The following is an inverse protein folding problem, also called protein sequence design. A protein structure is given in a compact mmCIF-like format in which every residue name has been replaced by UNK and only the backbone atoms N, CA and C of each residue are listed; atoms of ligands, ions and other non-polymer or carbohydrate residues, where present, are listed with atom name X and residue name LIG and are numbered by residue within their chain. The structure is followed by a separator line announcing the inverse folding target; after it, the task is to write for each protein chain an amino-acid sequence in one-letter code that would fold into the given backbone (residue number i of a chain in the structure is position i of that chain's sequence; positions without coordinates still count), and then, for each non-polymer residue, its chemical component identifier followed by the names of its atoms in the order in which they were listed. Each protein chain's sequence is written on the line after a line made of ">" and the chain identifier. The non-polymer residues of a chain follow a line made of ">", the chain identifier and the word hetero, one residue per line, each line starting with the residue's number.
data_IF_849405582933
#
_entry.id   IF_849405582933
#
_cell.length_a   1.000
_cell.length_b   1.000
_cell.length_c   1.000
_cell.angle_alpha   90.00
_cell.angle_beta   90.00
_cell.angle_gamma   90.00
#
_symmetry.space_group_name_H-M   'P 1'
#
loop_
_entity.id
_entity.type
_entity.pdbx_description
1 polymer ?
#
# COMPACT_ATOMS: atom_id res chain seq x y z
N UNK A 1 -20.48 25.35 -8.88
CA UNK A 1 -20.86 24.20 -7.95
C UNK A 1 -21.79 23.17 -8.33
N UNK A 2 -20.97 21.89 -8.16
CA UNK A 2 -22.30 21.00 -8.72
C UNK A 2 -23.54 21.04 -7.47
N UNK A 3 -24.80 20.92 -8.22
CA UNK A 3 -25.76 20.76 -6.70
C UNK A 3 -25.63 19.75 -5.81
N UNK A 4 -25.57 20.51 -4.45
CA UNK A 4 -25.24 18.90 -3.33
C UNK A 4 -25.80 17.84 -3.94
N UNK A 5 -27.32 17.95 -4.10
CA UNK A 5 -28.25 16.80 -4.01
C UNK A 5 -27.67 15.85 -5.28
N UNK A 6 -27.10 16.19 -6.61
CA UNK A 6 -27.09 15.54 -7.85
C UNK A 6 -25.69 14.60 -7.15
N UNK A 7 -24.82 15.46 -6.25
CA UNK A 7 -23.09 14.95 -5.45
C UNK A 7 -24.13 13.49 -4.76
N UNK A 8 -24.88 13.58 -3.94
CA UNK A 8 -25.80 12.68 -3.13
C UNK A 8 -26.33 11.33 -3.55
N UNK A 9 -26.86 12.08 -4.89
CA UNK A 9 -27.53 10.63 -5.75
C UNK A 9 -26.53 9.88 -6.38
N UNK A 10 -25.28 10.76 -7.17
CA UNK A 10 -24.16 9.90 -7.49
C UNK A 10 -23.99 9.09 -6.40
N UNK A 11 -23.34 9.59 -5.17
CA UNK A 11 -23.18 8.99 -4.02
C UNK A 11 -23.71 7.81 -3.87
N UNK A 12 -25.48 7.71 -3.54
CA UNK A 12 -26.06 6.65 -3.61
C UNK A 12 -25.88 5.72 -4.82
N UNK A 13 -25.89 6.37 -5.96
CA UNK A 13 -25.57 5.19 -6.89
C UNK A 13 -24.24 4.44 -6.88
N UNK A 14 -23.30 5.18 -6.87
CA UNK A 14 -21.63 4.51 -6.13
C UNK A 14 -21.96 3.22 -5.38
N UNK A 15 -22.67 3.68 -4.42
CA UNK A 15 -22.65 2.73 -2.81
C UNK A 15 -23.64 1.72 -3.41
N UNK A 16 -24.49 1.93 -4.03
CA UNK A 16 -25.70 0.76 -4.91
C UNK A 16 -24.80 -0.36 -5.61
N UNK A 17 -23.72 0.58 -6.72
CA UNK A 17 -23.18 -0.21 -7.79
C UNK A 17 -22.19 -1.16 -6.78
N UNK A 18 -21.24 -0.60 -6.78
CA UNK A 18 -19.81 -1.24 -6.32
C UNK A 18 -19.67 -1.94 -5.11
N UNK A 19 -20.72 -1.45 -3.57
CA UNK A 19 -20.50 -1.23 -2.66
C UNK A 19 -21.20 -2.48 -2.11
N UNK A 20 -20.28 -3.75 -2.25
CA UNK A 20 -21.20 -4.85 -1.76
C UNK A 20 -20.47 -5.63 -1.21
N UNK A 21 -21.08 -6.70 0.10
CA UNK A 21 -20.25 -7.43 0.87
C UNK A 21 -18.75 -7.91 0.13
N UNK A 22 -17.44 -7.95 0.14
CA UNK A 22 -16.69 -8.86 -0.52
C UNK A 22 -16.41 -10.02 -0.18
N UNK A 23 -16.88 -10.45 -1.62
CA UNK A 23 -17.01 -12.01 -1.21
C UNK A 23 -15.81 -12.93 -1.22
N UNK A 24 -15.74 -13.86 -0.36
CA UNK A 24 -14.88 -15.13 -0.27
C UNK A 24 -14.82 -16.50 -0.97
N UNK A 25 -14.33 -16.58 -2.27
CA UNK A 25 -13.84 -18.20 -2.72
C UNK A 25 -13.43 -19.12 -2.02
N UNK A 26 -13.57 -20.25 -1.87
CA UNK A 26 -12.90 -21.42 -0.99
C UNK A 26 -11.65 -21.77 -2.06
N UNK A 27 -11.85 -21.30 -3.09
CA UNK A 27 -10.53 -21.67 -4.46
C UNK A 27 -10.26 -20.13 -5.66
N UNK A 28 -9.50 -20.77 -6.06
CA UNK A 28 -9.24 -20.06 -7.43
C UNK A 28 -10.75 -20.61 -8.04
N UNK A 29 -11.48 -19.36 -8.75
CA UNK A 29 -12.83 -19.40 -9.58
C UNK A 29 -12.47 -19.90 -10.99
N UNK A 30 -13.54 -20.63 -11.65
CA UNK A 30 -13.26 -20.81 -13.12
C UNK A 30 -13.48 -19.37 -14.00
N UNK A 31 -12.33 -19.37 -15.37
CA UNK A 31 -12.19 -18.09 -15.97
C UNK A 31 -13.39 -17.28 -16.06
N UNK A 32 -14.58 -17.94 -16.47
CA UNK A 32 -16.30 -17.11 -16.62
C UNK A 32 -16.82 -16.82 -15.55
N UNK A 33 -16.55 -17.61 -14.31
CA UNK A 33 -17.13 -17.40 -13.46
C UNK A 33 -16.42 -15.66 -12.74
N UNK A 34 -14.96 -15.91 -12.68
CA UNK A 34 -14.31 -14.84 -12.80
C UNK A 34 -14.65 -13.84 -12.93
N UNK A 35 -15.13 -14.06 -14.96
CA UNK A 35 -15.19 -13.03 -15.77
C UNK A 35 -16.36 -11.97 -15.29
N UNK A 36 -17.57 -12.83 -15.06
CA UNK A 36 -18.92 -12.24 -14.58
C UNK A 36 -18.77 -12.24 -13.43
N UNK A 37 -18.11 -12.60 -12.75
CA UNK A 37 -19.00 -12.00 -10.99
C UNK A 37 -18.22 -11.10 -10.18
N UNK A 38 -16.85 -10.92 -10.92
CA UNK A 38 -15.89 -10.00 -10.33
C UNK A 38 -15.18 -9.19 -11.57
N UNK A 39 -14.72 -9.71 -12.49
CA UNK A 39 -13.74 -8.47 -13.50
C UNK A 39 -15.10 -7.74 -14.02
N UNK A 40 -16.16 -8.58 -14.52
CA UNK A 40 -17.07 -7.44 -15.71
C UNK A 40 -17.73 -6.46 -14.35
N UNK A 41 -18.57 -6.83 -13.60
CA UNK A 41 -18.73 -6.10 -12.34
C UNK A 41 -17.83 -5.04 -11.96
N UNK A 42 -16.91 -5.17 -12.35
CA UNK A 42 -15.51 -4.51 -11.60
C UNK A 42 -15.34 -4.52 -9.72
N UNK A 43 -15.73 -5.50 -9.56
CA UNK A 43 -15.80 -5.44 -7.64
C UNK A 43 -14.95 -6.41 -7.26
N UNK A 44 -13.87 -6.53 -6.04
CA UNK A 44 -13.18 -6.84 -5.56
C UNK A 44 -13.24 -8.38 -4.95
N UNK A 45 -12.75 -9.38 -4.49
CA UNK A 45 -12.99 -10.61 -3.96
C UNK A 45 -11.66 -11.11 -3.26
N UNK A 46 -11.93 -12.09 -2.57
CA UNK A 46 -10.97 -12.51 -1.54
C UNK A 46 -10.79 -13.69 -1.62
N UNK A 47 -9.58 -14.83 -2.35
CA UNK A 47 -9.61 -15.95 -2.98
C UNK A 47 -8.41 -16.94 -1.84
N UNK A 48 -8.90 -17.88 -1.39
CA UNK A 48 -8.68 -19.19 -0.19
C UNK A 48 -7.71 -19.82 -1.31
N UNK A 49 -6.68 -20.29 -0.99
CA UNK A 49 -6.04 -21.81 -1.75
C UNK A 49 -5.75 -20.84 -3.06
N UNK A 50 -4.89 -19.55 -2.93
CA UNK A 50 -4.83 -19.07 -4.12
C UNK A 50 -3.56 -19.44 -5.12
N UNK A 51 -2.42 -19.80 -4.06
CA UNK A 51 -1.61 -20.33 -4.71
C UNK A 51 -1.42 -21.94 -3.73
N UNK A 52 -1.76 -22.87 -3.94
CA UNK A 52 -1.08 -24.26 -3.31
C UNK A 52 0.48 -24.57 -3.40
N UNK A 53 1.14 -24.82 -2.43
CA UNK A 53 2.07 -25.28 -1.83
C UNK A 53 2.51 -26.67 -2.54
N UNK A 54 3.40 -27.36 -2.45
CA UNK A 54 4.15 -28.65 -2.79
C UNK A 54 3.34 -29.84 -2.15
N UNK A 55 3.44 -29.35 -0.39
CA UNK A 55 2.91 -30.14 0.44
C UNK A 55 1.44 -30.11 0.43
N UNK A 56 0.42 -29.42 -0.31
CA UNK A 56 -0.93 -29.33 -0.51
C UNK A 56 -0.89 -27.97 0.81
N UNK A 57 -1.98 -27.59 0.07
CA UNK A 57 -3.02 -26.18 1.10
C UNK A 57 -2.00 -24.86 0.25
N UNK A 58 -2.01 -23.93 1.40
CA UNK A 58 -1.96 -22.43 1.11
C UNK A 58 0.06 -22.63 0.73
N UNK A 59 0.40 -21.63 -0.05
CA UNK A 59 1.79 -21.29 -0.68
C UNK A 59 2.13 -20.25 1.11
N UNK A 60 2.70 -20.79 2.45
CA UNK A 60 3.64 -20.10 3.11
C UNK A 60 4.90 -19.86 3.26
N UNK A 61 5.36 -18.46 2.72
CA UNK A 61 6.81 -18.49 2.44
C UNK A 61 7.40 -17.01 3.56
N UNK A 62 8.19 -17.07 4.52
CA UNK A 62 8.67 -15.84 5.35
C UNK A 62 9.75 -15.28 4.75
N UNK A 63 10.26 -14.28 5.67
CA UNK A 63 11.53 -13.88 4.84
C UNK A 63 12.67 -14.26 5.49
N UNK A 64 12.79 -15.50 6.22
CA UNK A 64 13.82 -15.95 6.48
C UNK A 64 14.12 -17.54 5.83
N UNK A 65 12.72 -17.73 5.01
CA UNK A 65 12.60 -19.07 4.05
C UNK A 65 13.64 -18.35 2.90
N UNK A 66 12.81 -17.24 2.47
CA UNK A 66 13.73 -16.74 1.27
C UNK A 66 15.35 -16.26 1.59
N UNK A 67 15.60 -15.73 2.76
CA UNK A 67 16.78 -16.05 3.05
C UNK A 67 17.53 -16.94 2.82
N UNK A 68 17.02 -18.26 3.24
CA UNK A 68 17.72 -19.77 3.03
C UNK A 68 17.54 -19.90 1.65
N UNK A 69 16.54 -19.55 1.15
CA UNK A 69 16.46 -19.87 -0.77
C UNK A 69 17.45 -19.20 -1.55
N UNK A 70 17.96 -17.98 -0.94
CA UNK A 70 18.37 -16.75 -2.43
C UNK A 70 19.81 -16.93 -1.90
N UNK A 71 20.26 -17.16 -0.41
CA UNK A 71 20.85 -16.48 0.28
C UNK A 71 20.98 -14.85 0.83
N UNK A 72 21.67 -14.15 2.14
CA UNK A 72 21.69 -13.57 2.69
C UNK A 72 22.41 -12.53 1.52
N UNK A 73 23.33 -12.50 0.85
CA UNK A 73 24.12 -11.86 0.01
C UNK A 73 23.23 -10.96 -1.23
N UNK A 74 21.87 -11.10 -1.47
CA UNK A 74 20.99 -10.99 -2.79
C UNK A 74 21.17 -9.33 -2.77
N UNK A 75 21.20 -8.49 -3.52
CA UNK A 75 21.40 -7.26 -3.10
C UNK A 75 19.45 -6.63 -3.85
N UNK A 76 18.92 -6.07 -2.81
CA UNK A 76 17.86 -5.52 -2.76
C UNK A 76 18.15 -3.88 -3.15
N UNK A 77 17.51 -3.15 -4.44
CA UNK A 77 16.79 -2.16 -3.99
C UNK A 77 15.26 -1.81 -2.69
N UNK A 78 15.99 -0.90 -1.51
CA UNK A 78 15.18 -0.73 -0.92
C UNK A 78 14.63 0.51 -0.45
N UNK A 79 12.85 0.55 -0.29
CA UNK A 79 12.30 2.14 0.03
C UNK A 79 13.15 2.56 1.56
N UNK A 80 13.78 4.05 1.40
CA UNK A 80 13.62 3.97 2.56
C UNK A 80 13.02 5.64 3.43
N UNK A 81 12.55 5.49 4.05
CA UNK A 81 11.77 6.88 4.91
C UNK A 81 12.12 7.02 6.22
N UNK A 82 11.88 8.30 6.91
CA UNK A 82 12.41 8.52 8.26
C UNK A 82 11.15 8.07 9.18
N UNK A 83 9.60 7.78 8.62
CA UNK A 83 8.16 7.26 9.40
C UNK A 83 7.85 6.07 8.91
N UNK A 84 7.88 5.57 7.59
CA UNK A 84 7.44 4.43 6.73
C UNK A 84 6.54 5.15 5.46
N UNK A 85 6.42 6.42 5.70
CA UNK A 85 5.12 6.69 4.23
C UNK A 85 6.22 6.92 3.05
N UNK A 86 6.32 6.80 1.89
CA UNK A 86 6.66 6.92 0.64
C UNK A 86 5.59 7.05 -0.11
N UNK A 87 5.52 7.84 -1.16
CA UNK A 87 4.92 8.28 -2.26
C UNK A 87 3.32 8.87 -1.65
N UNK A 88 3.30 9.90 -1.21
CA UNK A 88 2.41 10.27 -0.44
C UNK A 88 2.06 11.66 -0.34
N UNK A 89 1.10 12.96 -0.65
CA UNK A 89 0.78 14.36 -0.28
C UNK A 89 1.60 14.26 1.64
N UNK A 90 2.28 15.59 1.71
CA UNK A 90 3.11 15.78 2.47
C UNK A 90 3.15 17.37 3.04
N UNK A 91 3.18 17.73 4.06
CA UNK A 91 2.96 19.02 4.65
C UNK A 91 4.79 19.20 4.43
N UNK A 92 5.34 20.21 4.00
CA UNK A 92 6.88 20.52 4.30
C UNK A 92 6.69 22.74 4.16
N UNK A 93 7.37 22.47 5.24
CA UNK A 93 8.20 24.26 6.02
C UNK A 93 8.61 24.61 4.85
N UNK A 94 8.37 25.41 4.44
CA UNK A 94 9.14 26.30 3.33
C UNK A 94 10.23 27.20 3.95
N UNK A 95 12.02 27.80 3.14
CA UNK A 95 13.06 28.60 4.37
C UNK A 95 12.44 29.43 3.87
N UNK A 96 12.69 30.72 4.99
CA UNK A 96 12.62 32.09 5.42
C UNK A 96 13.58 33.07 3.52
N UNK A 97 13.78 32.36 3.03
CA UNK A 97 14.69 32.68 1.92
C UNK A 97 13.68 32.80 0.98
N UNK A 98 12.54 32.26 0.93
CA UNK A 98 11.06 32.66 0.11
C UNK A 98 10.15 33.76 0.30
N UNK A 99 10.59 34.26 1.35
CA UNK A 99 9.82 35.76 1.57
C UNK A 99 8.56 35.30 2.14
N UNK A 100 7.93 34.24 2.45
CA UNK A 100 6.64 33.80 3.50
C UNK A 100 6.74 32.71 4.20
N UNK A 101 6.72 32.37 5.48
CA UNK A 101 6.19 31.57 6.28
C UNK A 101 5.62 30.05 5.85
N UNK A 102 5.01 30.22 4.57
CA UNK A 102 3.94 29.48 4.10
C UNK A 102 4.49 27.62 4.38
N UNK A 103 3.72 26.75 4.70
CA UNK A 103 3.60 25.48 4.47
C UNK A 103 3.21 24.91 3.24
N UNK A 104 3.99 24.37 2.64
CA UNK A 104 3.69 24.05 1.25
C UNK A 104 3.05 22.72 0.99
N UNK A 105 2.33 21.74 0.39
CA UNK A 105 2.67 20.51 0.23
C UNK A 105 3.16 19.85 -1.12
N UNK A 106 4.08 18.72 -0.82
CA UNK A 106 4.82 18.41 -1.95
C UNK A 106 4.42 16.90 -2.12
N UNK A 107 4.24 15.94 -2.94
CA UNK A 107 4.45 14.44 -3.18
C UNK A 107 5.67 14.04 -2.63
N UNK A 108 5.89 13.04 -1.94
CA UNK A 108 7.11 12.80 -1.37
C UNK A 108 7.55 11.41 -1.81
N UNK A 109 8.35 10.99 -2.65
CA UNK A 109 8.68 9.41 -2.85
C UNK A 109 9.64 9.27 -1.82
N UNK A 110 9.88 7.73 -1.46
CA UNK A 110 11.20 6.87 -0.61
C UNK A 110 12.32 7.61 -0.98
N UNK A 111 13.51 7.26 -0.08
CA UNK A 111 14.67 7.49 -0.37
C UNK A 111 15.24 6.05 -0.86
N UNK A 112 15.57 5.36 -2.42
CA UNK A 112 15.67 4.36 -2.43
C UNK A 112 17.28 3.78 -2.05
N UNK A 113 17.63 2.77 -1.73
CA UNK A 113 19.27 2.46 -1.15
C UNK A 113 19.37 0.83 -1.33
N UNK A 114 20.24 0.51 -1.81
CA UNK A 114 20.55 -0.70 -2.19
C UNK A 114 20.92 -0.95 -0.84
N UNK A 115 20.66 -2.51 -0.77
CA UNK A 115 21.59 -3.13 0.67
C UNK A 115 21.20 -4.76 0.20
N UNK A 116 21.79 -5.68 0.93
CA UNK A 116 21.96 -7.13 0.88
C UNK A 116 20.90 -7.54 1.67
N UNK A 117 19.94 -8.57 1.18
CA UNK A 117 18.66 -9.52 2.25
C UNK A 117 18.99 -9.33 3.56
N UNK A 118 20.37 -9.90 3.55
CA UNK A 118 20.36 -10.40 5.20
C UNK A 118 20.69 -8.80 5.96
N UNK A 119 20.72 -7.66 5.43
CA UNK A 119 21.17 -6.10 5.73
C UNK A 119 20.11 -5.72 6.04
N UNK A 120 18.92 -5.68 4.85
CA UNK A 120 17.46 -5.48 4.66
C UNK A 120 16.57 -6.22 5.85
N UNK A 121 17.07 -7.47 6.00
CA UNK A 121 15.97 -8.36 7.71
C UNK A 121 17.24 -7.76 8.80
N UNK A 122 17.89 -7.62 8.77
CA UNK A 122 18.40 -6.77 10.09
C UNK A 122 17.82 -5.18 10.58
N UNK A 123 17.89 -4.64 9.70
CA UNK A 123 17.29 -3.59 9.74
C UNK A 123 15.56 -3.52 9.90
N UNK A 124 14.67 -4.31 9.23
CA UNK A 124 13.26 -4.48 8.97
C UNK A 124 12.87 -4.70 10.55
N UNK A 125 13.98 -5.75 11.37
CA UNK A 125 13.47 -6.48 12.25
C UNK A 125 14.10 -5.92 13.39
N UNK A 126 14.98 -4.33 13.28
CA UNK A 126 15.63 -4.11 14.18
C UNK A 126 14.35 -2.80 14.98
N UNK A 127 13.27 -2.34 13.49
CA UNK A 127 12.66 -1.44 13.94
C UNK A 127 11.58 -1.94 14.64
N UNK A 128 10.83 -3.08 14.56
CA UNK A 128 10.26 -3.61 15.39
C UNK A 128 10.30 -3.33 17.13
N UNK A 129 11.75 -3.71 17.47
CA UNK A 129 11.90 -4.06 19.04
C UNK A 129 12.29 -2.24 19.48
N UNK A 130 12.45 -1.37 18.56
CA UNK A 130 12.52 0.47 19.11
C UNK A 130 10.95 0.48 19.46
N UNK A 131 11.27 -0.01 20.72
CA UNK A 131 9.89 1.11 21.59
C UNK A 131 8.71 1.62 20.63
N UNK A 132 7.62 1.43 20.65
CA UNK A 132 6.55 2.52 19.55
C UNK A 132 5.88 3.19 20.67
N UNK A 133 6.61 4.36 20.68
CA UNK A 133 5.85 5.09 21.50
C UNK A 133 4.81 6.08 20.51
N UNK A 134 5.42 6.44 18.82
CA UNK A 134 4.57 6.52 17.81
C UNK A 134 4.14 5.29 16.63
N UNK A 135 2.98 4.63 17.23
CA UNK A 135 2.76 4.15 16.09
C UNK A 135 2.15 4.50 14.87
N UNK A 136 2.57 4.12 13.61
CA UNK A 136 2.38 4.27 12.97
C UNK A 136 0.67 5.50 12.41
N UNK A 137 -0.33 4.61 13.17
CA UNK A 137 -1.29 5.38 13.15
C UNK A 137 -1.38 6.86 13.96
N UNK A 138 -0.44 7.54 14.65
CA UNK A 138 -0.42 8.52 15.10
C UNK A 138 0.75 9.32 14.30
N UNK A 139 1.61 8.80 13.40
CA UNK A 139 2.31 10.09 12.33
C UNK A 139 1.13 10.84 11.62
N UNK A 140 1.07 12.07 11.55
CA UNK A 140 -0.04 12.14 10.60
C UNK A 140 0.39 12.27 9.38
N UNK A 141 0.27 11.27 8.14
CA UNK A 141 0.72 11.31 6.93
C UNK A 141 0.76 12.85 6.78
N UNK A 142 0.15 14.12 6.61
CA UNK A 142 0.52 15.78 6.46
C UNK A 142 1.35 16.13 7.61
N UNK A 143 1.46 15.49 9.00
CA UNK A 143 1.81 16.56 9.96
C UNK A 143 3.23 15.88 10.36
N UNK A 144 4.16 15.37 9.19
CA UNK A 144 5.94 15.59 9.68
C UNK A 144 5.80 16.98 9.71
N UNK A 145 6.15 17.69 11.13
CA UNK A 145 6.66 18.90 11.23
C UNK A 145 7.95 19.13 11.20
N UNK A 146 8.02 19.32 10.02
CA UNK A 146 9.67 20.37 9.92
C UNK A 146 10.05 21.35 10.64
N UNK A 147 10.75 20.45 11.44
CA UNK A 147 11.67 21.62 12.77
C UNK A 147 12.84 21.83 12.18
N UNK A 148 13.14 23.30 11.99
CA UNK A 148 14.11 24.28 11.96
C UNK A 148 15.22 23.90 11.48
N UNK A 149 15.94 24.61 9.88
CA UNK A 149 16.98 24.86 9.37
C UNK A 149 17.72 25.89 9.84
N UNK A 150 18.74 25.52 11.01
CA UNK A 150 20.28 26.89 11.04
C UNK A 150 20.95 26.48 10.19
N UNK A 151 21.09 27.70 9.23
CA UNK A 151 21.64 28.00 8.36
C UNK A 151 22.63 27.04 7.23
N UNK A 152 21.59 26.98 6.01
CA UNK A 152 22.64 26.74 5.05
C UNK A 152 22.51 27.79 3.98
N UNK A 153 23.41 27.53 2.57
CA UNK A 153 23.20 28.44 1.73
C UNK A 153 22.48 27.88 0.89
N UNK A 154 21.74 29.00 0.01
CA UNK A 154 20.83 28.98 -0.98
C UNK A 154 20.45 27.74 -1.76
N UNK A 155 19.30 26.87 -2.00
CA UNK A 155 19.06 26.28 -3.06
C UNK A 155 18.48 24.62 -2.55
N UNK A 156 16.81 25.17 -2.04
CA UNK A 156 15.63 24.25 -2.45
C UNK A 156 16.06 22.78 -1.67
N UNK A 157 16.29 22.91 -0.37
CA UNK A 157 15.98 21.67 0.55
C UNK A 157 15.56 22.05 1.76
N UNK A 158 14.37 22.07 2.25
CA UNK A 158 14.11 21.08 3.65
C UNK A 158 14.86 20.59 4.87
N UNK A 159 15.29 20.99 5.73
CA UNK A 159 16.17 19.76 6.57
C UNK A 159 14.85 19.20 7.57
N UNK A 160 15.14 18.29 7.97
CA UNK A 160 14.00 17.39 8.99
C UNK A 160 14.31 17.46 10.84
N UNK A 161 15.51 17.92 10.78
CA UNK A 161 15.93 17.38 11.74
C UNK A 161 16.67 16.29 12.63
N UNK A 162 16.90 15.81 13.54
CA UNK A 162 17.75 14.42 14.37
C UNK A 162 16.80 13.70 14.13
N UNK A 163 15.95 13.33 13.39
CA UNK A 163 15.47 11.91 13.11
C UNK A 163 16.24 10.79 12.71
N UNK A 164 16.92 10.18 13.82
CA UNK A 164 17.34 9.04 13.20
C UNK A 164 16.79 7.99 12.79
N UNK A 165 15.72 7.85 13.16
CA UNK A 165 14.25 6.97 12.50
C UNK A 165 14.63 6.52 11.08
N UNK A 166 15.11 5.26 11.06
CA UNK A 166 14.89 4.39 9.10
C UNK A 166 14.06 3.51 9.33
N UNK A 167 12.60 3.65 8.59
CA UNK A 167 11.91 2.76 8.26
C UNK A 167 12.15 1.96 7.04
N UNK A 168 12.40 0.77 6.70
CA UNK A 168 12.63 0.34 5.46
C UNK A 168 11.58 -0.57 5.02
N UNK A 169 11.26 -1.10 3.63
CA UNK A 169 10.45 -2.02 3.21
C UNK A 169 10.63 -1.82 1.58
N UNK A 170 10.47 -3.13 1.47
CA UNK A 170 10.42 -3.77 -0.40
C UNK A 170 9.01 -3.41 -0.74
N UNK A 171 9.46 -2.88 -1.87
CA UNK A 171 8.28 -2.40 -2.56
C UNK A 171 8.34 -1.90 -4.11
N UNK A 172 9.34 -2.49 -4.65
CA UNK A 172 9.82 -2.24 -6.12
C UNK A 172 8.54 -2.75 -7.22
N UNK A 173 7.56 -2.03 -7.38
CA UNK A 173 6.58 -2.50 -8.23
C UNK A 173 7.05 -2.71 -9.98
N UNK A 174 8.22 -3.13 -10.43
CA UNK A 174 8.21 -3.09 -11.21
C UNK A 174 9.25 -4.27 -12.28
N UNK A 175 8.13 -5.35 -11.74
CA UNK A 175 8.67 -6.95 -11.98
C UNK A 175 9.42 -7.54 -11.27
N UNK A 176 10.20 -6.86 -9.85
CA UNK A 176 10.99 -6.99 -9.34
C UNK A 176 11.28 -8.66 -8.94
N UNK A 177 10.38 -9.55 -8.95
CA UNK A 177 10.70 -10.79 -8.55
C UNK A 177 11.20 -11.66 -9.63
N UNK A 178 10.55 -11.05 -11.08
CA UNK A 178 11.40 -11.38 -11.81
C UNK A 178 13.14 -11.25 -12.22
N UNK A 179 12.90 -9.70 -12.00
CA UNK A 179 14.32 -8.87 -12.86
C UNK A 179 14.85 -8.98 -11.18
N UNK A 180 14.83 -8.52 -9.85
CA UNK A 180 15.91 -8.30 -9.15
C UNK A 180 15.99 -9.94 -8.10
N UNK A 181 14.76 -10.25 -8.16
CA UNK A 181 14.89 -11.24 -6.54
C UNK A 181 14.65 -12.65 -7.94
N UNK A 182 15.23 -12.85 -9.39
CA UNK A 182 15.56 -13.89 -10.14
C UNK A 182 15.93 -15.38 -9.30
N UNK A 183 16.75 -14.93 -8.61
CA UNK A 183 17.30 -16.61 -7.66
C UNK A 183 16.21 -17.21 -6.95
N UNK A 184 14.94 -16.05 -6.41
CA UNK A 184 13.78 -16.65 -6.25
C UNK A 184 12.86 -17.24 -6.67
N UNK A 185 12.94 -16.48 -8.14
CA UNK A 185 11.65 -16.91 -9.11
C UNK A 185 12.34 -18.58 -9.97
N UNK A 186 13.21 -18.30 -9.98
CA UNK A 186 13.85 -19.55 -10.56
C UNK A 186 14.14 -20.72 -9.72
N UNK A 187 13.45 -20.78 -8.76
CA UNK A 187 13.17 -21.62 -7.71
C UNK A 187 11.60 -22.61 -8.16
N UNK A 188 10.87 -22.00 -9.14
CA UNK A 188 9.43 -22.22 -9.34
C UNK A 188 8.39 -22.27 -8.21
N UNK A 189 8.64 -21.82 -6.70
CA UNK A 189 7.92 -21.75 -5.65
C UNK A 189 6.71 -20.88 -6.23
N UNK A 190 6.56 -20.36 -6.89
CA UNK A 190 5.64 -19.13 -7.24
C UNK A 190 4.97 -19.88 -8.98
N UNK A 191 3.78 -19.53 -9.18
CA UNK A 191 3.56 -20.06 -10.06
C UNK A 191 3.99 -18.68 -11.33
N UNK A 192 4.27 -19.02 -12.25
CA UNK A 192 4.69 -18.09 -12.97
C UNK A 192 3.29 -17.09 -13.75
N UNK A 193 2.79 -17.51 -13.10
CA UNK A 193 1.10 -16.96 -13.80
C UNK A 193 -0.09 -17.67 -13.15
N UNK A 194 -1.24 -16.73 -12.96
CA UNK A 194 -2.32 -17.61 -11.99
C UNK A 194 -3.73 -18.29 -12.92
N UNK A 195 -3.81 -19.31 -13.68
CA UNK A 195 -4.02 -19.80 -14.58
C UNK A 195 -5.77 -19.21 -14.89
N UNK A 196 -6.54 -19.30 -13.62
CA UNK A 196 -7.65 -18.78 -13.78
C UNK A 196 -7.82 -17.08 -14.76
N UNK A 197 -7.20 -16.57 -14.19
CA UNK A 197 -6.99 -14.78 -14.09
C UNK A 197 -6.00 -14.89 -15.32
N UNK A 198 -5.24 -15.69 -15.93
CA UNK A 198 -4.68 -15.89 -17.66
C UNK A 198 -5.75 -16.13 -18.50
N UNK A 199 -6.69 -17.26 -18.41
CA UNK A 199 -7.54 -17.23 -18.82
C UNK A 199 -8.51 -16.34 -19.48
N UNK A 200 -9.02 -15.98 -17.99
CA UNK A 200 -9.80 -14.67 -17.94
C UNK A 200 -9.67 -13.54 -18.84
N UNK A 201 -8.50 -13.03 -18.36
CA UNK A 201 -8.20 -11.66 -18.89
C UNK A 201 -7.52 -12.19 -20.45
N UNK A 202 -7.53 -13.46 -21.11
CA UNK A 202 -7.05 -13.07 -22.27
C UNK A 202 -6.03 -12.28 -22.99
N UNK A 203 -5.12 -11.52 -21.64
CA UNK A 203 -4.26 -10.89 -22.30
C UNK A 203 -2.56 -11.41 -22.35
N UNK A 204 -2.25 -12.75 -22.14
CA UNK A 204 -1.24 -13.74 -22.11
C UNK A 204 -0.51 -13.83 -20.17
N UNK A 205 0.76 -13.82 -19.99
CA UNK A 205 1.37 -13.82 -18.53
C UNK A 205 1.25 -12.31 -18.04
N UNK A 206 1.47 -12.44 -16.97
CA UNK A 206 1.18 -10.88 -16.08
C UNK A 206 2.55 -9.88 -16.40
N UNK A 207 2.13 -8.81 -16.52
CA UNK A 207 3.43 -7.76 -17.11
C UNK A 207 4.13 -7.59 -16.17
N UNK A 208 3.85 -7.47 -14.93
CA UNK A 208 4.78 -7.81 -13.84
C UNK A 208 4.09 -9.05 -12.94
N UNK A 209 5.51 -9.56 -11.74
CA UNK A 209 5.11 -10.48 -10.59
C UNK A 209 6.19 -9.46 -9.33
N UNK A 210 5.25 -8.95 -8.71
CA UNK A 210 6.10 -8.13 -7.34
C UNK A 210 6.41 -8.96 -6.58
N UNK A 211 7.70 -8.64 -5.55
CA UNK A 211 7.40 -8.95 -3.85
C UNK A 211 7.48 -7.91 -3.14
N UNK A 212 6.73 -8.70 -1.71
CA UNK A 212 6.72 -7.15 -0.95
C UNK A 212 7.49 -7.69 0.29
N UNK A 213 7.91 -7.02 0.85
CA UNK A 213 8.21 -7.37 2.25
C UNK A 213 8.13 -5.88 3.32
N UNK A 214 7.69 -6.13 4.41
CA UNK A 214 7.60 -5.06 5.51
C UNK A 214 6.75 -5.51 6.62
N UNK A 215 6.99 -4.22 7.55
CA UNK A 215 6.29 -4.65 8.77
C UNK A 215 5.42 -3.10 8.98
N UNK A 216 4.80 -3.46 10.15
CA UNK A 216 3.73 -2.70 10.99
C UNK A 216 4.05 -1.38 10.71
N UNK A 217 5.05 -0.64 10.72
CA UNK A 217 5.76 1.05 10.19
C UNK A 217 5.86 1.83 8.84
N UNK A 218 5.65 0.37 7.61
CA UNK A 218 5.65 1.27 6.22
C UNK A 218 3.80 1.15 5.93
N UNK A 219 3.41 2.12 5.14
CA UNK A 219 2.26 2.31 4.80
C UNK A 219 2.31 3.10 3.58
N UNK A 220 1.47 1.96 2.63
CA UNK A 220 1.62 2.47 0.97
C UNK A 220 0.09 3.59 1.50
N UNK A 221 0.23 5.05 0.55
CA UNK A 221 -0.97 5.80 0.78
C UNK A 221 -1.77 5.50 -0.02
N UNK A 222 -3.41 6.00 -0.11
CA UNK A 222 -4.46 5.69 -1.02
C UNK A 222 -4.17 6.23 -2.76
N UNK A 223 -4.24 5.35 -3.13
CA UNK A 223 -3.51 5.22 -4.81
C UNK A 223 -4.54 4.43 -5.61
N UNK A 224 -4.10 4.46 -6.89
CA UNK A 224 -4.99 3.18 -7.52
C UNK A 224 -4.08 2.88 -9.02
N UNK A 225 -4.24 1.93 -9.54
CA UNK A 225 -3.08 1.38 -11.05
C UNK A 225 -4.25 1.28 -11.63
N UNK A 226 -3.23 0.57 -12.89
CA UNK A 226 -4.35 0.77 -13.88
C UNK A 226 -4.50 -1.31 -14.36
N UNK A 227 -3.83 -1.75 -13.80
CA UNK A 227 -4.07 -3.61 -13.20
C UNK A 227 -4.67 -3.90 -12.86
N UNK A 228 -5.36 -5.28 -13.50
CA UNK A 228 -5.75 -6.32 -12.68
C UNK A 228 -5.48 -6.94 -11.90
N UNK A 229 -5.19 -6.50 -10.76
CA UNK A 229 -3.81 -6.86 -9.61
C UNK A 229 -4.46 -8.19 -8.39
N UNK A 230 -3.56 -9.24 -8.50
CA UNK A 230 -4.25 -10.29 -7.76
C UNK A 230 -2.64 -10.60 -6.52
N UNK A 231 -3.34 -9.82 -5.27
CA UNK A 231 -2.29 -9.80 -4.49
C UNK A 231 -2.44 -10.64 -3.35
N UNK A 232 -1.14 -12.00 -3.27
CA UNK A 232 -1.42 -13.18 -2.21
C UNK A 232 -0.30 -12.55 -0.80
N UNK A 233 -0.88 -12.93 -0.04
CA UNK A 233 0.15 -13.10 1.43
C UNK A 233 0.99 -13.94 1.61
N UNK A 234 1.92 -14.37 1.30
CA UNK A 234 2.75 -15.51 1.73
C UNK A 234 2.98 -15.63 2.80
N UNK A 235 2.84 -14.88 4.07
CA UNK A 235 3.64 -15.03 5.42
C UNK A 235 2.54 -13.35 6.13
N UNK A 236 2.11 -13.22 7.24
CA UNK A 236 1.79 -12.20 7.59
C UNK A 236 0.08 -11.55 7.46
N UNK A 237 0.25 -10.71 7.34
CA UNK A 237 -1.25 -10.10 7.39
C UNK A 237 -1.46 -8.44 6.49
N UNK A 238 -1.63 -8.58 5.96
CA UNK A 238 -2.15 -7.00 4.87
C UNK A 238 -3.38 -6.31 5.42
N UNK A 239 -3.63 -5.58 5.34
CA UNK A 239 -5.04 -4.98 5.42
C UNK A 239 -4.93 -3.64 4.47
N UNK A 240 -5.89 -3.87 4.05
CA UNK A 240 -6.41 -2.62 2.56
C UNK A 240 -7.89 -2.12 3.07
N UNK A 241 -7.63 -0.72 2.57
CA UNK A 241 -8.88 0.47 2.62
C UNK A 241 -8.87 0.48 1.16
N UNK A 242 -10.12 0.05 0.58
CA UNK A 242 -10.47 -0.10 -0.58
C UNK A 242 -11.84 1.13 -0.84
N UNK A 243 -11.38 1.96 -1.79
CA UNK A 243 -12.37 2.68 -2.34
C UNK A 243 -13.16 2.19 -3.85
N UNK A 244 -14.26 2.50 -4.33
CA UNK A 244 -14.43 1.82 -5.69
C UNK A 244 -14.04 3.16 -6.46
N UNK A 245 -13.49 3.01 -7.81
CA UNK A 245 -13.25 4.66 -9.22
C UNK A 245 -14.03 5.21 -9.17
N UNK A 246 -15.19 5.46 -8.47
CA UNK A 246 -16.28 6.68 -9.08
C UNK A 246 -16.08 7.31 -7.82
N UNK A 247 -15.54 6.92 -6.60
CA UNK A 247 -14.79 8.02 -5.34
C UNK A 247 -14.21 8.87 -5.65
N UNK A 248 -13.53 9.00 -6.92
CA UNK A 248 -12.73 9.92 -7.12
C UNK A 248 -12.99 11.16 -7.09
N UNK A 249 -14.31 11.58 -7.26
CA UNK A 249 -14.62 12.79 -6.87
C UNK A 249 -15.01 13.25 -5.32
N UNK A 250 -14.63 12.09 -4.13
CA UNK A 250 -14.98 12.20 -3.16
C UNK A 250 -13.34 12.38 -2.15
N UNK A 251 -12.30 11.75 -3.09
CA UNK A 251 -10.90 11.42 -2.35
C UNK A 251 -10.09 12.85 -2.37
N UNK A 252 -10.30 13.67 -3.03
CA UNK A 252 -9.80 15.24 -3.29
C UNK A 252 -8.18 14.75 -3.99
N UNK A 253 -8.44 14.55 -4.78
CA UNK A 253 -7.07 14.13 -5.83
C UNK A 253 -6.52 15.38 -6.41
N UNK A 254 -5.21 16.06 -5.75
CA UNK A 254 -5.22 16.78 -6.48
C UNK A 254 -3.27 16.90 -7.27
N UNK A 255 -2.85 17.60 -7.77
CA UNK A 255 -1.42 17.91 -8.44
C UNK A 255 -0.18 18.34 -7.28
N UNK A 256 0.10 17.73 -6.98
CA UNK A 256 1.37 17.69 -6.15
C UNK A 256 3.21 18.23 -6.94
N UNK A 257 4.16 19.23 -6.57
CA UNK A 257 5.32 18.57 -6.75
C UNK A 257 5.80 17.58 -6.68
N UNK A 258 6.61 16.84 -7.42
CA UNK A 258 7.18 15.66 -6.94
C UNK A 258 8.59 15.84 -6.50
N UNK A 259 8.52 15.30 -5.17
CA UNK A 259 10.02 15.47 -4.53
C UNK A 259 10.40 13.63 -3.57
N UNK A 260 11.50 13.64 -3.47
CA UNK A 260 12.13 12.64 -2.85
C UNK A 260 12.64 12.84 -1.09
N UNK A 261 12.61 11.65 -0.71
CA UNK A 261 13.49 12.05 0.93
C UNK A 261 14.63 11.48 -0.16
N UNK A 262 15.76 11.82 1.00
CA UNK A 262 17.22 11.99 0.87
C UNK A 262 17.71 12.41 2.51
N UNK A 263 18.55 11.20 2.71
CA UNK A 263 19.82 11.45 3.91
C UNK A 263 20.28 12.82 4.02
N UNK A 264 20.62 12.99 5.22
CA UNK A 264 21.61 14.54 5.42
C UNK A 264 22.70 14.61 5.81
N UNK A 265 24.15 14.29 5.40
CA UNK A 265 25.10 13.93 6.11
C UNK A 265 25.18 14.09 7.91
N UNK A 266 24.33 14.76 8.53
CA UNK A 266 24.37 14.94 9.89
C UNK A 266 23.27 14.31 10.68
N UNK A 267 23.15 12.74 9.85
CA UNK A 267 21.92 11.64 10.19
C UNK A 267 20.38 12.34 10.62
N UNK A 268 20.19 13.42 9.72
CA UNK A 268 19.30 13.75 9.19
C UNK A 268 18.27 13.48 8.09
N UNK A 269 17.38 14.05 7.56
CA UNK A 269 16.59 13.39 6.40
C UNK A 269 16.08 14.97 5.60
N UNK A 270 16.11 15.34 4.45
CA UNK A 270 15.41 16.65 3.85
C UNK A 270 14.89 15.70 2.62
N UNK A 271 13.89 16.96 1.99
CA UNK A 271 13.19 16.78 0.87
C UNK A 271 13.64 17.02 -0.18
N UNK A 272 13.79 16.83 -1.32
CA UNK A 272 14.31 17.72 -2.60
C UNK A 272 13.49 17.39 -3.67
N UNK A 273 13.28 18.46 -4.58
CA UNK A 273 12.31 18.29 -5.72
C UNK A 273 12.93 17.77 -6.89
N UNK A 274 11.91 16.70 -7.47
CA UNK A 274 12.39 16.18 -8.62
C UNK A 274 12.64 16.96 -9.60
N UNK A 275 13.28 17.78 -9.88
CA UNK A 275 13.07 19.44 -10.57
C UNK A 275 11.97 19.59 -11.03
N UNK A 276 11.11 19.84 -12.20
CA UNK A 276 9.82 20.17 -12.65
C UNK A 276 8.36 19.40 -12.75
N UNK A 277 8.46 18.21 -12.18
CA UNK A 277 7.73 16.53 -12.33
C UNK A 277 6.87 17.08 -11.21
N UNK A 278 5.66 16.66 -11.31
CA UNK A 278 4.29 16.50 -10.76
C UNK A 278 3.79 15.54 -11.03
N UNK A 279 3.04 15.17 -9.80
CA UNK A 279 2.30 13.85 -9.31
C UNK A 279 0.89 14.38 -9.22
N UNK A 280 -0.18 13.70 -9.30
CA UNK A 280 -1.51 13.57 -8.65
C UNK A 280 -2.02 12.41 -8.02
N UNK A 281 -2.13 13.01 -7.10
CA UNK A 281 -2.29 12.18 -5.29
C UNK A 281 -3.67 12.11 -4.04
N UNK A 282 -3.72 11.49 -3.54
CA UNK A 282 -4.72 11.71 -2.72
C UNK A 282 -4.31 11.98 -1.80
N UNK A 283 -5.22 13.40 -1.30
CA UNK A 283 -4.34 14.49 -0.35
C UNK A 283 -4.65 13.53 1.79
N UNK A 284 -5.83 13.39 1.69
CA UNK A 284 -6.25 12.72 2.54
C UNK A 284 -5.67 11.34 3.15
N UNK A 285 -5.63 10.86 4.80
CA UNK A 285 -5.71 10.12 5.00
C UNK A 285 -7.13 9.47 4.85
N UNK A 286 -7.82 8.62 4.41
CA UNK A 286 -8.84 7.73 3.99
C UNK A 286 -9.42 6.96 5.62
N UNK A 287 -8.04 6.16 6.15
CA UNK A 287 -7.92 5.62 7.12
C UNK A 287 -8.36 6.47 8.62
N UNK A 288 -7.89 7.48 8.61
CA UNK A 288 -7.79 8.74 9.52
C UNK A 288 -9.63 9.10 9.40
N UNK A 289 -10.68 9.59 8.47
CA UNK A 289 -11.44 9.56 7.86
C UNK A 289 -12.52 8.34 8.92
N UNK A 290 -12.14 7.12 8.98
CA UNK A 290 -12.72 6.25 9.02
C UNK A 290 -12.56 6.22 10.41
N UNK A 291 -11.33 6.05 10.99
CA UNK A 291 -11.03 6.22 12.61
C UNK A 291 -12.07 6.64 13.18
N UNK A 292 -11.74 8.29 12.57
CA UNK A 292 -12.49 9.91 12.79
C UNK A 292 -13.20 10.50 12.16
N UNK A 293 -14.60 10.48 12.28
CA UNK A 293 -15.62 11.07 10.65
C UNK A 293 -15.52 13.05 11.24
N UNK A 294 -14.65 13.17 12.50
CA UNK A 294 -14.83 14.68 12.55
C UNK A 294 -13.76 15.12 11.46
N UNK A 295 -12.44 14.34 10.93
CA UNK A 295 -11.87 14.45 10.20
C UNK A 295 -11.80 14.97 8.53
N UNK A 296 -12.91 14.73 8.17
CA UNK A 296 -13.99 15.34 6.90
C UNK A 296 -14.34 17.06 7.36
N UNK A 297 -14.23 17.46 8.61
CA UNK A 297 -13.94 18.94 8.67
C UNK A 297 -13.19 19.60 7.67
N UNK A 298 -12.20 18.93 7.65
CA UNK A 298 -10.77 18.94 6.59
C UNK A 298 -11.04 18.75 4.90
N UNK A 299 -11.90 17.76 4.68
CA UNK A 299 -12.20 17.48 3.97
C UNK A 299 -13.62 16.67 3.57
N UNK A 300 -14.60 17.78 3.57
CA UNK A 300 -16.30 17.37 3.59
C UNK A 300 -16.44 16.29 2.50
N UNK A 301 -15.93 16.29 1.40
CA UNK A 301 -16.41 15.04 0.60
C UNK A 301 -16.08 13.56 0.93
N UNK A 302 -15.24 13.17 1.60
CA UNK A 302 -15.29 12.05 2.19
C UNK A 302 -16.53 11.56 3.02
N UNK A 303 -17.31 12.86 3.09
CA UNK A 303 -18.40 12.35 3.76
C UNK A 303 -19.58 11.08 2.66
N UNK A 304 -19.22 11.39 1.36
CA UNK A 304 -20.02 10.78 0.46
C UNK A 304 -18.87 9.65 -0.55
N UNK A 305 -17.87 8.96 0.38
CA UNK A 305 -17.00 8.34 -0.13
C UNK A 305 -17.02 6.99 0.81
N UNK A 306 -16.90 5.96 -0.23
CA UNK A 306 -17.25 4.48 0.48
C UNK A 306 -16.28 3.58 1.08
N UNK A 307 -15.19 3.82 1.67
CA UNK A 307 -14.13 2.91 1.98
C UNK A 307 -14.90 1.74 2.61
N UNK A 308 -13.83 0.72 2.12
CA UNK A 308 -14.18 -0.67 3.20
C UNK A 308 -12.89 -1.48 3.36
N UNK A 309 -12.60 -1.37 4.56
CA UNK A 309 -11.55 -2.26 4.83
C UNK A 309 -11.85 -3.99 5.27
N UNK A 310 -10.60 -4.72 4.38
CA UNK A 310 -10.44 -5.89 4.33
C UNK A 310 -9.27 -6.15 4.62
N UNK A 311 -9.33 -7.63 5.54
CA UNK A 311 -7.67 -8.12 5.86
C UNK A 311 -7.33 -9.51 5.28
N UNK A 312 -6.03 -9.36 4.47
CA UNK A 312 -5.87 -10.42 3.55
C UNK A 312 -4.68 -11.29 4.77
N UNK A 313 -5.07 -12.48 5.41
CA UNK A 313 -3.73 -13.36 6.22
C UNK A 313 -3.34 -14.40 5.32
N UNK A 314 -1.80 -15.08 5.85
CA UNK A 314 -1.84 -16.58 5.51
C UNK A 314 -2.42 -17.37 5.69
N UNK A 315 -2.09 -18.37 5.18
CA UNK A 315 -3.18 -19.87 5.13
C UNK A 315 -4.49 -20.05 4.71
N UNK A 316 -5.25 -20.89 5.38
CA UNK A 316 -6.25 -21.13 5.85
C UNK A 316 -6.87 -20.40 6.76
N UNK A 317 -7.50 -19.41 6.76
CA UNK A 317 -7.94 -18.53 7.53
C UNK A 317 -8.99 -19.13 8.60
N UNK A 318 -9.16 -19.29 9.96
CA UNK A 318 -9.93 -19.99 10.78
C UNK A 318 -11.37 -20.39 10.16
N UNK A 319 -11.96 -21.70 9.93
CA UNK A 319 -13.07 -22.15 9.72
C UNK A 319 -14.36 -20.33 10.18
N UNK A 320 -14.90 -19.67 9.42
CA UNK A 320 -15.51 -18.65 9.97
C UNK A 320 -16.85 -19.36 10.96
N UNK A 321 -16.45 -19.90 12.05
CA UNK A 321 -17.96 -19.46 13.34
C UNK A 321 -18.80 -18.16 12.88
N UNK A 322 -19.79 -18.99 12.34
CA UNK A 322 -21.25 -17.65 12.48
C UNK A 322 -21.99 -18.35 13.15
N UNK A 323 -21.30 -17.44 15.54
CA UNK A 323 -22.37 -17.29 16.01
C UNK A 323 -23.31 -16.16 14.95
N UNK A 324 -24.40 -16.83 14.76
CA UNK A 324 -26.01 -15.56 14.78
C UNK A 324 -26.01 -15.16 15.70
N UNK A 325 -25.84 -13.76 16.12
CA UNK A 325 -26.43 -12.74 16.48
C UNK A 325 -25.56 -11.46 16.33
N UNK A 326 -25.83 -10.30 15.76
CA UNK A 326 -26.11 -9.59 15.84
C UNK A 326 -24.47 -9.20 14.85
N UNK A 327 -24.70 -8.34 13.41
CA UNK A 327 -23.80 -8.44 12.12
C UNK A 327 -23.62 -7.27 12.42
N UNK A 328 -22.05 -6.76 13.00
CA UNK A 328 -21.00 -5.97 12.83
C UNK A 328 -20.17 -6.79 11.71
N UNK A 329 -20.61 -6.36 10.33
CA UNK A 329 -19.10 -6.64 9.23
C UNK A 329 -17.83 -6.21 9.15
N UNK A 330 -17.12 -5.91 9.91
CA UNK A 330 -16.20 -5.71 9.71
C UNK A 330 -14.42 -7.05 10.64
N UNK A 331 -14.82 -7.74 11.11
CA UNK A 331 -13.67 -8.42 11.64
C UNK A 331 -13.93 -9.75 11.16
N UNK A 332 -12.58 -9.46 9.96
CA UNK A 332 -11.71 -10.29 9.60
C UNK A 332 -12.03 -11.41 8.49
N UNK A 333 -12.00 -10.62 6.81
CA UNK A 333 -12.53 -11.39 5.77
C UNK A 333 -11.43 -12.51 5.14
N UNK A 334 -11.12 -13.48 5.80
CA UNK A 334 -10.08 -14.41 5.52
C UNK A 334 -9.73 -15.12 4.36
N UNK A 335 -8.69 -14.84 3.64
CA UNK A 335 -8.04 -15.55 2.83
C UNK A 335 -7.04 -15.18 2.49
N UNK A 336 -5.85 -15.65 1.35
CA UNK A 336 -4.35 -15.67 1.33
C UNK A 336 -4.70 -14.81 0.48
N UNK A 337 -5.75 -14.36 -0.77
CA UNK A 337 -5.52 -13.47 -1.64
C UNK A 337 -6.69 -12.47 -1.80
N UNK A 338 -6.36 -11.21 -2.37
CA UNK A 338 -7.14 -10.90 -3.25
C UNK A 338 -7.04 -10.10 -4.65
N UNK A 339 -8.38 -10.37 -5.20
CA UNK A 339 -8.52 -9.42 -6.37
C UNK A 339 -9.00 -7.99 -6.63
N UNK A 340 -7.84 -7.50 -6.53
CA UNK A 340 -8.52 -5.63 -6.64
C UNK A 340 -8.50 -5.63 -8.61
N UNK A 341 -9.73 -4.97 -8.37
CA UNK A 341 -10.20 -4.56 -10.26
C UNK A 341 -9.44 -3.34 -10.19
N UNK A 342 -8.70 -2.91 -11.50
CA UNK A 342 -7.70 -1.72 -11.92
C UNK A 342 -8.34 -0.51 -11.30
N UNK A 343 -7.94 0.53 -11.89
CA UNK A 343 -8.75 1.86 -10.74
C UNK A 343 -9.01 1.48 -9.67
N UNK A 344 -9.19 0.88 -8.84
CA UNK A 344 -9.93 0.74 -7.24
C UNK A 344 -8.70 1.49 -6.69
N UNK A 345 -9.11 2.25 -5.91
CA UNK A 345 -8.35 3.05 -5.22
C UNK A 345 -8.16 2.28 -3.69
N UNK A 346 -7.05 1.85 -3.37
CA UNK A 346 -6.47 1.26 -2.25
C UNK A 346 -5.26 2.09 -1.38
N UNK A 347 -5.52 1.57 -0.37
CA UNK A 347 -4.62 2.26 0.93
C UNK A 347 -4.18 0.85 1.95
N UNK A 348 -2.77 0.81 1.68
CA UNK A 348 -2.31 -0.53 2.27
C UNK A 348 -1.25 -1.01 3.69
N UNK A 349 -1.30 -1.00 4.51
CA UNK A 349 -0.98 -1.65 5.60
C UNK A 349 -0.76 -3.14 5.99
N UNK A 350 0.20 -3.46 6.91
CA UNK A 350 0.54 -4.56 7.36
C UNK A 350 0.31 -4.86 9.14
N UNK A 351 -0.01 -5.70 9.04
CA UNK A 351 0.04 -5.48 10.96
C UNK A 351 1.46 -6.54 12.08
N UNK A 352 1.88 -6.65 11.18
CA UNK A 352 3.49 -7.88 11.55
C UNK A 352 4.40 -7.72 10.16
N UNK A 353 5.77 -8.23 10.57
CA UNK A 353 6.58 -8.86 9.44
C UNK A 353 5.36 -9.30 8.57
N UNK A 354 5.32 -9.17 7.29
CA UNK A 354 4.77 -9.80 6.42
C UNK A 354 5.95 -9.85 5.02
N UNK A 355 5.62 -10.74 4.15
CA UNK A 355 5.68 -11.57 2.93
C UNK A 355 4.46 -11.29 1.90
N UNK A 356 4.28 -10.73 0.65
CA UNK A 356 2.92 -10.94 -0.23
C UNK A 356 3.99 -10.89 -1.30
N UNK A 357 2.83 -11.32 -2.20
CA UNK A 357 3.46 -11.28 -4.13
C UNK A 357 2.01 -10.65 -4.45
N UNK A 358 2.51 -9.98 -5.98
CA UNK A 358 1.02 -9.70 -6.44
C UNK A 358 1.47 -10.03 -8.09
N UNK A 359 0.32 -10.06 -8.92
CA UNK A 359 0.22 -10.40 -10.46
C UNK A 359 -0.14 -9.24 -10.57
N UNK A 360 0.53 -8.49 -11.83
CA UNK A 360 -0.29 -7.76 -12.84
C UNK A 360 -0.25 -7.90 -13.51
#
# INVERSE_FOLDING_TARGET
>A
MVDDRLQEAFSDDVGSLWCRPIAVLDSPPDPLSFLRDFVYPHVPCIIRNAIESEKGGPLILGLDDIVDLVGGEAELTVDVTPDGHGDCARCVRKHPADGDWGVGKLFVKPHEQKMTLADFRNHLRKQEGSNAIDSAEDTDINGLSVLQTDSAPEGQSADLGRVEKKVVYYSRQNDCLRTEMNSLFSTNIFPSSLGFAEECFNTGPPDAVNLWIGNQSSVSSMHKDHYENIFYVCKGQKEFILCPPADVMFLHEREFMSSSFCPSGSGGWKVVADGDEKTKWIEPDVKKYMDNHAYADHFPDLRRSHPVKVLVSEGKGPPLMVNSNLATLTDSILGDAIYIPSLWYHRVTQTCETVGINYW
#
